data_IF_609893696954
#
_entry.id   IF_609893696954
#
_cell.length_a   1.000
_cell.length_b   1.000
_cell.length_c   1.000
_cell.angle_alpha   90.00
_cell.angle_beta   90.00
_cell.angle_gamma   90.00
#
_symmetry.space_group_name_H-M   'P 1'
#
loop_
_entity.id
_entity.type
_entity.pdbx_description
1 polymer ?
#
# COMPACT_ATOMS: atom_id res chain seq x y z
N UNK A 1 -11.85 9.35 -6.28
CA UNK A 1 -11.58 8.53 -7.04
C UNK A 1 -10.69 6.88 -6.91
N UNK A 2 -10.40 6.32 -7.45
CA UNK A 2 -9.09 5.08 -7.21
C UNK A 2 -8.40 4.79 -8.40
N UNK A 3 -7.09 4.70 -8.29
CA UNK A 3 -6.47 4.43 -9.27
C UNK A 3 -5.04 3.45 -9.65
N UNK A 4 -4.75 2.78 -10.08
CA UNK A 4 -3.37 2.07 -10.20
C UNK A 4 -2.02 2.94 -10.95
N UNK A 5 -0.86 2.63 -10.62
CA UNK A 5 0.13 2.88 -10.84
C UNK A 5 0.24 3.08 -12.36
N UNK A 6 0.12 1.82 -12.96
CA UNK A 6 0.18 2.39 -14.22
C UNK A 6 -0.94 3.12 -15.24
N UNK A 7 -1.76 3.92 -14.28
CA UNK A 7 -2.69 5.09 -15.29
C UNK A 7 -2.16 6.04 -14.61
N UNK A 8 -1.03 6.18 -13.70
CA UNK A 8 -0.51 7.34 -13.28
C UNK A 8 0.69 7.85 -14.32
N UNK A 9 0.92 6.50 -15.01
CA UNK A 9 1.85 6.67 -15.89
C UNK A 9 2.05 7.00 -16.75
N UNK A 10 0.34 6.28 -17.87
CA UNK A 10 -0.31 6.73 -18.90
C UNK A 10 -0.56 8.35 -19.02
N UNK A 11 -0.46 8.90 -17.64
CA UNK A 11 -1.47 10.43 -17.23
C UNK A 11 0.06 11.38 -17.28
N UNK A 12 0.83 11.04 -16.90
CA UNK A 12 2.44 11.65 -17.41
C UNK A 12 3.03 11.37 -18.22
N UNK A 13 2.62 10.19 -19.06
CA UNK A 13 3.15 10.26 -20.45
C UNK A 13 2.46 11.37 -21.48
N UNK A 14 1.55 11.82 -21.22
CA UNK A 14 0.94 13.02 -22.04
C UNK A 14 1.28 14.32 -22.37
N UNK A 15 1.28 14.52 -23.29
CA UNK A 15 2.01 15.87 -23.87
C UNK A 15 1.85 17.20 -22.48
N UNK A 16 2.63 17.97 -22.54
CA UNK A 16 2.85 18.94 -21.13
C UNK A 16 1.59 19.52 -20.96
N UNK A 17 1.36 19.93 -22.56
CA UNK A 17 0.10 21.28 -22.84
C UNK A 17 -0.95 21.01 -22.77
N UNK A 18 -1.42 19.40 -23.10
CA UNK A 18 -2.66 18.52 -22.77
C UNK A 18 -2.95 18.12 -20.94
N UNK A 19 -1.51 18.36 -20.27
CA UNK A 19 -1.74 17.88 -18.81
C UNK A 19 -2.12 19.78 -18.17
N UNK A 20 -1.26 20.51 -18.56
CA UNK A 20 -1.55 21.45 -17.95
C UNK A 20 -3.06 22.48 -18.42
N UNK A 21 -3.27 22.19 -19.71
CA UNK A 21 -4.90 22.22 -19.77
C UNK A 21 -5.95 22.17 -19.09
N UNK A 22 -5.93 21.11 -18.54
CA UNK A 22 -6.65 20.21 -17.11
C UNK A 22 -6.90 21.41 -15.86
N UNK A 23 -7.98 22.20 -15.06
CA UNK A 23 -7.78 22.54 -14.05
C UNK A 23 -8.39 21.47 -12.86
N UNK A 24 -7.18 20.93 -11.92
CA UNK A 24 -7.47 19.62 -11.34
C UNK A 24 -7.44 20.68 -9.39
N UNK A 25 -7.67 21.88 -9.37
CA UNK A 25 -7.97 22.15 -8.25
C UNK A 25 -9.50 21.43 -7.41
N UNK A 26 -10.42 20.80 -8.52
CA UNK A 26 -11.41 20.07 -7.82
C UNK A 26 -11.23 18.86 -6.93
N UNK A 27 -9.82 18.25 -6.96
CA UNK A 27 -9.56 17.00 -6.57
C UNK A 27 -9.42 17.21 -5.09
N UNK A 28 -9.91 16.39 -4.19
CA UNK A 28 -10.02 16.28 -3.27
C UNK A 28 -9.61 14.68 -2.36
N UNK A 29 -9.32 13.65 -3.16
CA UNK A 29 -9.40 12.46 -2.53
C UNK A 29 -9.37 11.55 -3.62
N UNK A 30 -7.83 11.04 -4.32
CA UNK A 30 -7.23 10.99 -5.10
C UNK A 30 -6.44 9.21 -4.42
N UNK A 31 -7.35 8.06 -4.28
CA UNK A 31 -6.78 6.86 -3.85
C UNK A 31 -5.77 5.85 -4.98
N UNK A 32 -4.62 5.57 -4.57
CA UNK A 32 -4.50 4.25 -5.64
C UNK A 32 -3.54 3.13 -4.66
N UNK A 33 -3.23 2.01 -5.29
CA UNK A 33 -2.62 1.09 -4.56
C UNK A 33 -2.70 -0.23 -5.98
N UNK A 34 -2.71 -1.63 -5.44
CA UNK A 34 -3.08 -2.58 -6.53
C UNK A 34 -1.53 -3.18 -6.96
N UNK A 35 -0.56 -2.35 -6.78
CA UNK A 35 0.97 -2.42 -7.19
C UNK A 35 1.76 -1.16 -6.86
N UNK A 36 2.97 -1.65 -6.46
CA UNK A 36 4.12 -0.55 -6.06
C UNK A 36 3.93 0.39 -7.12
N UNK A 37 4.05 1.69 -6.89
CA UNK A 37 4.13 2.93 -7.32
C UNK A 37 5.58 3.23 -7.71
N UNK A 38 6.27 3.31 -8.90
CA UNK A 38 8.00 3.75 -8.94
C UNK A 38 8.03 4.82 -8.33
N UNK A 39 8.46 5.62 -7.50
CA UNK A 39 8.60 6.66 -6.67
C UNK A 39 9.15 8.31 -7.55
N UNK A 40 9.50 7.91 -8.36
CA UNK A 40 9.48 9.22 -9.29
C UNK A 40 7.86 9.31 -9.93
N UNK A 41 7.41 8.46 -10.43
CA UNK A 41 5.84 8.11 -10.31
C UNK A 41 5.13 9.37 -9.97
N UNK A 42 5.30 8.84 -8.50
CA UNK A 42 4.25 9.10 -7.62
C UNK A 42 4.51 10.67 -7.37
N UNK A 43 6.01 10.90 -6.80
CA UNK A 43 6.65 12.15 -6.76
C UNK A 43 5.99 12.72 -7.36
N UNK A 44 6.24 12.96 -9.57
CA UNK A 44 5.78 13.53 -10.03
C UNK A 44 4.56 14.12 -9.93
N UNK A 45 3.53 13.11 -9.52
CA UNK A 45 1.75 12.94 -9.41
C UNK A 45 1.57 13.65 -8.69
N UNK A 46 1.99 13.87 -6.79
CA UNK A 46 2.11 14.83 -5.78
C UNK A 46 2.42 16.08 -6.46
N UNK A 47 3.11 16.36 -7.43
CA UNK A 47 3.42 18.14 -7.94
C UNK A 47 2.33 18.38 -8.85
N UNK A 48 1.81 17.37 -9.02
CA UNK A 48 0.52 18.05 -10.39
C UNK A 48 -0.35 17.93 -9.16
N UNK A 49 -0.96 16.92 -8.65
CA UNK A 49 -2.74 16.76 -8.04
C UNK A 49 -2.46 16.90 -6.68
N UNK A 50 -1.41 17.84 -6.44
CA UNK A 50 -0.59 18.24 -4.57
C UNK A 50 -0.98 17.09 -3.64
N UNK A 51 -1.51 17.64 -2.40
CA UNK A 51 -1.64 16.74 -1.32
C UNK A 51 -2.88 15.44 -1.40
N UNK A 52 -3.79 15.68 -2.60
CA UNK A 52 -5.06 14.63 -2.77
C UNK A 52 -4.75 13.30 -2.64
N UNK A 53 -3.41 12.95 -2.83
CA UNK A 53 -3.36 11.54 -3.12
C UNK A 53 -3.11 10.70 -1.88
N UNK A 54 -3.51 9.41 -2.22
CA UNK A 54 -3.60 8.46 -1.03
C UNK A 54 -3.05 7.62 -1.18
N UNK A 55 -2.28 6.72 -0.70
CA UNK A 55 -1.86 5.13 -1.14
C UNK A 55 -2.68 4.75 0.16
N UNK A 56 -2.80 3.15 -0.09
CA UNK A 56 -2.47 2.24 0.90
C UNK A 56 -2.09 0.83 0.22
N UNK A 57 -1.31 -0.01 0.98
CA UNK A 57 -1.03 -1.58 0.72
C UNK A 57 -2.05 -2.50 1.42
N UNK A 58 -2.70 -3.06 0.69
CA UNK A 58 -3.50 -4.25 1.52
C UNK A 58 -4.08 -5.32 0.42
N UNK A 59 -4.33 -6.05 0.74
CA UNK A 59 -5.49 -7.49 0.34
C UNK A 59 -6.79 -7.62 -0.16
N UNK A 60 -7.09 -8.53 -0.78
CA UNK A 60 -8.54 -8.95 -0.65
C UNK A 60 -8.91 -9.80 0.48
N UNK A 61 -8.00 -10.31 1.40
CA UNK A 61 -8.05 -10.84 2.29
C UNK A 61 -7.92 -9.99 3.66
N UNK A 62 -7.90 -8.29 3.52
CA UNK A 62 -8.50 -7.57 4.68
C UNK A 62 -7.09 -6.72 4.53
N UNK A 63 -6.69 -6.17 6.10
CA UNK A 63 -5.74 -5.65 6.57
C UNK A 63 -5.16 -4.91 5.65
N UNK A 64 -3.77 -3.73 6.10
CA UNK A 64 -3.46 -3.29 5.52
C UNK A 64 -2.49 -1.75 6.15
N UNK A 65 -2.00 -0.88 5.39
CA UNK A 65 -1.40 0.67 5.49
C UNK A 65 -2.21 1.36 4.28
N UNK A 66 -2.13 2.77 5.73
CA UNK A 66 -2.17 3.85 4.11
C UNK A 66 -1.27 4.82 4.64
N UNK A 67 -0.66 5.70 3.51
CA UNK A 67 0.27 6.93 3.92
C UNK A 67 -0.48 7.93 2.87
N UNK A 68 -0.54 9.40 3.86
CA UNK A 68 -0.76 10.33 2.79
C UNK A 68 0.46 10.96 2.07
N UNK A 69 0.50 11.90 0.86
CA UNK A 69 1.41 12.64 0.07
C UNK A 69 2.15 13.23 0.61
N UNK A 70 1.53 13.62 2.17
CA UNK A 70 2.73 14.41 2.94
C UNK A 70 3.81 13.57 3.38
N UNK A 71 3.09 12.75 4.37
CA UNK A 71 4.02 11.44 5.21
C UNK A 71 4.80 10.86 4.09
N UNK A 72 4.65 10.21 2.95
CA UNK A 72 5.10 10.02 1.53
C UNK A 72 6.22 11.00 1.31
N UNK A 73 6.12 12.38 0.78
CA UNK A 73 7.19 13.38 1.02
C UNK A 73 8.62 13.09 1.58
N UNK A 74 8.25 12.84 2.81
CA UNK A 74 9.12 12.80 3.81
C UNK A 74 9.90 11.15 4.07
N UNK A 75 8.98 10.16 3.50
CA UNK A 75 9.58 9.18 3.23
C UNK A 75 9.23 8.27 1.97
N UNK A 76 10.11 8.48 1.15
CA UNK A 76 9.68 7.94 0.12
C UNK A 76 9.69 6.17 -0.31
N UNK A 77 8.99 5.24 -0.57
CA UNK A 77 8.92 4.49 -0.89
C UNK A 77 7.95 3.25 -0.09
N UNK A 78 7.63 3.85 0.82
CA UNK A 78 7.12 3.50 2.28
C UNK A 78 5.67 3.76 2.14
N UNK A 79 4.98 2.42 2.35
CA UNK A 79 3.42 2.71 2.21
C UNK A 79 2.70 2.89 2.83
N UNK A 80 3.18 3.65 4.50
CA UNK A 80 2.69 4.32 5.61
C UNK A 80 2.29 3.17 7.07
N UNK A 81 1.61 3.58 7.41
CA UNK A 81 1.36 2.72 9.07
C UNK A 81 -0.05 1.99 9.04
N UNK A 82 -0.22 1.61 9.81
CA UNK A 82 -1.37 0.42 9.76
C UNK A 82 -2.82 1.08 9.76
N UNK A 83 -3.42 0.86 9.16
CA UNK A 83 -5.20 1.03 9.34
C UNK A 83 -5.30 1.20 10.67
N UNK A 84 -5.68 2.66 11.24
CA UNK A 84 -6.78 2.86 12.90
C UNK A 84 -6.91 1.76 13.17
N UNK A 85 -6.34 0.99 14.44
CA UNK A 85 -7.14 -0.07 15.02
C UNK A 85 -6.49 -1.28 14.75
N UNK A 86 -5.67 -1.50 13.80
CA UNK A 86 -5.01 -2.18 13.12
C UNK A 86 -3.34 -2.70 13.38
N UNK A 87 -3.19 -3.97 13.82
CA UNK A 87 -1.43 -4.06 13.39
C UNK A 87 -0.75 -4.16 12.26
N UNK A 88 0.56 -3.84 12.26
CA UNK A 88 1.36 -4.80 11.28
C UNK A 88 2.64 -5.25 11.54
N UNK A 89 2.86 -6.58 11.14
CA UNK A 89 3.90 -7.56 12.05
C UNK A 89 4.87 -7.60 11.10
N UNK A 90 6.27 -8.13 11.08
CA UNK A 90 7.06 -8.83 10.14
C UNK A 90 7.71 -9.61 10.55
N UNK A 91 7.43 -10.95 10.11
CA UNK A 91 8.25 -12.28 10.83
C UNK A 91 9.47 -12.84 9.30
N UNK A 92 10.47 -13.53 10.17
CA UNK A 92 10.96 -14.34 9.10
C UNK A 92 10.29 -15.76 8.68
N UNK A 93 11.01 -16.53 8.06
CA UNK A 93 10.43 -17.89 7.66
C UNK A 93 10.46 -18.78 8.61
N UNK A 94 11.04 -19.00 9.93
CA UNK A 94 10.75 -19.54 11.38
C UNK A 94 9.59 -19.13 11.89
N UNK A 95 8.76 -18.25 11.77
CA UNK A 95 7.72 -17.37 12.45
C UNK A 95 8.21 -16.75 13.41
N UNK A 96 9.70 -16.03 13.46
CA UNK A 96 9.82 -15.05 15.17
C UNK A 96 9.55 -14.03 14.44
N UNK A 97 8.87 -13.27 15.13
CA UNK A 97 8.72 -11.21 14.93
C UNK A 97 10.41 -10.93 15.03
N UNK A 98 10.21 -9.77 13.74
CA UNK A 98 11.54 -9.09 13.35
C UNK A 98 11.45 -7.79 14.13
N UNK A 99 12.41 -7.33 14.33
CA UNK A 99 12.95 -6.22 14.82
C UNK A 99 12.80 -5.06 13.94
N UNK A 100 12.42 -2.99 13.97
CA UNK A 100 12.30 -2.85 13.38
C UNK A 100 13.68 -2.73 12.04
N UNK A 101 13.56 -2.43 11.12
CA UNK A 101 14.71 -2.46 10.19
C UNK A 101 15.29 -3.84 9.26
N UNK A 102 14.39 -4.80 9.52
CA UNK A 102 14.84 -5.63 9.55
C UNK A 102 13.59 -6.52 8.30
N UNK A 103 13.94 -6.85 6.76
CA UNK A 103 13.48 -7.52 5.71
C UNK A 103 12.54 -8.47 6.21
N UNK A 104 11.57 -8.77 5.83
CA UNK A 104 10.64 -10.41 6.16
C UNK A 104 9.00 -10.28 5.51
N UNK A 105 8.86 -10.93 6.02
CA UNK A 105 6.92 -11.38 5.80
C UNK A 105 5.91 -10.59 6.40
N UNK A 106 5.28 -9.92 5.66
CA UNK A 106 4.61 -8.87 6.13
C UNK A 106 3.17 -9.41 6.30
N UNK A 107 2.67 -9.28 7.92
CA UNK A 107 1.63 -9.90 8.62
C UNK A 107 0.37 -8.93 8.89
N UNK A 108 -0.58 -9.19 8.14
CA UNK A 108 -1.41 -8.14 8.71
C UNK A 108 -2.68 -8.52 9.71
N UNK A 109 -3.04 -7.87 10.66
CA UNK A 109 -4.06 -8.48 12.12
C UNK A 109 -5.36 -9.06 10.64
N UNK A 110 -5.98 -9.53 11.72
CA UNK A 110 -7.54 -10.11 11.33
C UNK A 110 -8.57 -9.07 11.78
N UNK A 111 -8.90 -8.42 10.91
CA UNK A 111 -10.07 -7.53 11.42
C UNK A 111 -11.37 -8.40 11.67
N UNK A 112 -11.20 -8.90 10.16
CA UNK A 112 -12.72 -10.25 10.15
C UNK A 112 -12.29 -11.42 9.56
N UNK A 113 -12.57 -12.60 10.13
CA UNK A 113 -12.59 -14.16 9.77
C UNK A 113 -12.61 -14.00 8.60
N UNK A 114 -11.69 -15.16 7.42
CA UNK A 114 -11.39 -15.41 6.51
C UNK A 114 -10.79 -16.90 5.88
N UNK A 115 -11.52 -17.72 5.12
CA UNK A 115 -11.11 -18.92 4.51
C UNK A 115 -10.76 -19.09 3.19
N UNK A 116 -9.89 -19.64 2.43
CA UNK A 116 -9.88 -20.11 1.22
C UNK A 116 -11.08 -20.89 0.93
N UNK A 117 -11.97 -20.78 -0.03
CA UNK A 117 -12.68 -22.13 -0.23
C UNK A 117 -12.27 -22.98 -1.24
N UNK A 118 -12.49 -24.19 -0.51
CA UNK A 118 -11.74 -25.35 -0.74
C UNK A 118 -10.23 -25.78 -0.25
N UNK A 119 -9.65 -24.97 0.43
CA UNK A 119 -8.44 -25.12 1.10
C UNK A 119 -8.20 -24.88 1.83
N UNK A 120 -8.40 -25.49 3.35
CA UNK A 120 -8.20 -25.44 4.45
C UNK A 120 -6.66 -25.25 4.93
N UNK A 121 -5.79 -26.24 4.13
CA UNK A 121 -3.84 -26.45 4.08
C UNK A 121 -3.60 -24.70 3.66
N UNK A 122 -3.84 -23.93 2.79
CA UNK A 122 -3.50 -22.44 2.62
C UNK A 122 -4.03 -21.87 3.62
N UNK A 123 -4.96 -21.98 4.45
CA UNK A 123 -5.78 -20.94 5.01
C UNK A 123 -5.24 -21.18 6.74
N UNK A 124 -4.68 -22.25 6.70
CA UNK A 124 -4.13 -22.60 7.99
C UNK A 124 -2.44 -21.32 7.76
N UNK A 125 -2.14 -22.23 6.74
CA UNK A 125 -0.33 -21.85 6.29
C UNK A 125 -0.29 -20.50 6.18
N UNK A 126 -1.41 -19.41 6.14
CA UNK A 126 -1.25 -18.06 5.82
C UNK A 126 -1.09 -17.36 7.26
N UNK A 127 -1.39 -18.06 8.41
CA UNK A 127 -1.64 -17.86 9.86
C UNK A 127 -0.74 -17.83 10.67
N UNK A 128 -0.38 -16.68 11.68
CA UNK A 128 0.34 -16.55 12.67
C UNK A 128 -0.22 -16.03 13.81
N UNK A 129 -0.84 -16.72 14.98
CA UNK A 129 -1.79 -15.72 16.00
C UNK A 129 -2.78 -15.57 15.04
N UNK A 130 -3.27 -13.92 15.56
CA UNK A 130 -4.53 -13.01 15.15
C UNK A 130 -3.98 -12.19 13.82
N UNK A 131 -3.16 -13.17 12.99
CA UNK A 131 -2.28 -12.17 11.67
C UNK A 131 -2.35 -13.06 10.78
N UNK A 132 -2.28 -12.86 10.02
CA UNK A 132 -2.26 -13.27 8.50
C UNK A 132 -1.30 -12.60 7.27
N UNK A 133 -0.69 -13.41 6.22
CA UNK A 133 0.33 -13.13 5.06
C UNK A 133 -0.24 -13.36 3.84
N UNK A 134 -0.13 -12.50 3.12
CA UNK A 134 -0.29 -12.72 1.02
C UNK A 134 1.09 -13.30 0.66
N UNK A 135 2.53 -12.85 1.70
CA UNK A 135 3.49 -13.67 0.94
C UNK A 135 4.63 -11.97 0.56
N UNK A 136 4.18 -11.29 0.95
CA UNK A 136 4.93 -9.78 0.37
C UNK A 136 5.72 -9.44 1.48
N UNK A 137 7.13 -8.98 1.14
CA UNK A 137 8.08 -9.05 1.91
C UNK A 137 8.27 -7.07 2.18
N UNK A 138 8.60 -6.92 3.69
CA UNK A 138 8.35 -5.62 4.22
C UNK A 138 9.50 -5.57 5.27
N UNK A 139 9.28 -4.03 5.46
CA UNK A 139 9.91 -4.04 6.86
C UNK A 139 9.24 -3.03 7.86
N UNK A 140 9.75 -2.60 8.75
CA UNK A 140 9.03 -1.38 9.49
C UNK A 140 10.08 -0.97 10.06
N UNK A 141 10.02 0.82 10.29
CA UNK A 141 11.32 1.63 11.08
C UNK A 141 11.19 2.21 12.20
#
# INVERSE_FOLDING_TARGET
>A
SHMVPTQFVRLLDLPEDVRAGYDVSSLRNMVHGAAPCPQEVKRKMIEWWGDTIQEYYAATEGGGTVITAKEWMERPGSVGTAWPGSEIRIYDDEGNQLPAGKIGTVYMQLMADFEYKGDSAKTKANRIENFFTVGDLGEMD
#
